data_IF_897835621086
#
_entry.id   IF_897835621086
#
_cell.length_a   1.000
_cell.length_b   1.000
_cell.length_c   1.000
_cell.angle_alpha   90.00
_cell.angle_beta   90.00
_cell.angle_gamma   90.00
#
_symmetry.space_group_name_H-M   'P 1'
#
loop_
_entity.id
_entity.type
_entity.pdbx_description
1 polymer ?
#
# COMPACT_ATOMS: atom_id res chain seq x y z
N UNK A 1 -5.65 17.23 23.38
CA UNK A 1 -5.28 16.85 22.21
C UNK A 1 -5.73 15.21 22.14
N UNK A 2 -6.06 14.37 20.97
CA UNK A 2 -6.78 13.47 21.57
C UNK A 2 -5.69 12.15 21.78
N UNK A 3 -6.62 11.02 22.83
CA UNK A 3 -5.63 10.04 23.55
C UNK A 3 -5.01 9.27 22.34
N UNK A 4 -5.46 8.79 21.37
CA UNK A 4 -4.77 8.27 20.12
C UNK A 4 -3.55 9.45 19.39
N UNK A 5 -4.40 10.47 19.13
CA UNK A 5 -3.17 11.36 18.32
C UNK A 5 -1.85 11.44 19.45
N UNK A 6 -1.92 11.51 20.82
CA UNK A 6 -1.07 11.54 21.84
C UNK A 6 -0.13 10.28 21.84
N UNK A 7 -0.72 9.08 21.40
CA UNK A 7 -0.13 7.51 21.51
C UNK A 7 0.94 7.92 19.85
N UNK A 8 -0.05 8.18 18.82
CA UNK A 8 0.60 8.35 17.79
C UNK A 8 1.95 9.00 17.75
N UNK A 9 2.37 9.94 18.11
CA UNK A 9 3.38 11.41 18.41
C UNK A 9 4.01 10.30 19.47
N UNK A 10 3.71 9.72 20.61
CA UNK A 10 5.01 8.37 21.20
C UNK A 10 5.66 8.11 20.51
N UNK A 11 4.93 7.13 18.97
CA UNK A 11 5.54 5.61 18.22
C UNK A 11 6.12 7.06 17.20
N UNK A 12 6.60 7.69 16.82
CA UNK A 12 6.92 8.67 15.92
C UNK A 12 8.17 8.34 15.20
N UNK A 13 9.33 8.00 16.19
CA UNK A 13 10.20 7.32 15.62
C UNK A 13 10.28 6.16 14.81
N UNK A 14 9.92 5.37 15.78
CA UNK A 14 8.97 3.83 15.31
C UNK A 14 8.76 3.79 14.06
N UNK A 15 7.57 4.74 13.73
CA UNK A 15 6.26 4.84 12.30
C UNK A 15 7.62 5.39 10.90
N UNK A 16 8.47 6.31 11.76
CA UNK A 16 9.39 6.92 10.68
C UNK A 16 10.30 5.77 9.82
N UNK A 17 11.08 5.05 11.46
CA UNK A 17 11.96 3.82 10.92
C UNK A 17 10.97 2.57 9.34
N UNK A 18 9.73 2.94 10.17
CA UNK A 18 9.03 1.37 9.35
C UNK A 18 9.04 2.22 8.21
N UNK A 19 8.07 3.18 7.74
CA UNK A 19 8.20 4.17 6.51
C UNK A 19 9.33 4.18 5.99
N UNK A 20 10.31 4.35 6.08
CA UNK A 20 11.55 4.20 5.62
C UNK A 20 11.80 2.81 5.19
N UNK A 21 11.85 1.76 5.93
CA UNK A 21 12.21 0.50 5.45
C UNK A 21 11.59 -0.08 4.43
N UNK A 22 10.71 0.31 4.18
CA UNK A 22 9.20 -0.14 3.30
C UNK A 22 9.16 0.74 1.76
N UNK A 23 10.03 1.78 1.95
CA UNK A 23 10.52 3.02 0.76
C UNK A 23 11.74 2.41 0.14
N UNK A 24 12.90 1.96 1.22
CA UNK A 24 14.44 1.32 0.24
C UNK A 24 13.88 0.47 -0.59
N UNK A 25 12.71 -0.58 -0.76
CA UNK A 25 12.19 -1.74 -1.20
C UNK A 25 11.76 -1.14 -2.73
N UNK A 26 12.34 -1.11 -4.10
CA UNK A 26 12.01 -0.69 -5.11
C UNK A 26 11.17 -2.13 -5.39
N UNK A 27 9.37 -1.82 -5.55
CA UNK A 27 8.54 -2.63 -5.44
C UNK A 27 7.53 -2.11 -6.79
N UNK A 28 8.49 -1.69 -7.75
CA UNK A 28 7.79 -1.82 -9.34
C UNK A 28 7.61 -3.01 -9.78
N UNK A 29 6.49 -2.82 -10.39
CA UNK A 29 5.68 -4.55 -10.93
C UNK A 29 6.72 -5.11 -11.95
N UNK A 30 6.94 -6.35 -11.84
CA UNK A 30 8.34 -6.78 -12.53
C UNK A 30 7.75 -8.12 -12.97
N UNK A 31 8.10 -9.29 -14.06
CA UNK A 31 7.83 -10.38 -14.65
C UNK A 31 7.50 -11.39 -13.16
N UNK A 32 6.26 -11.96 -13.63
CA UNK A 32 6.14 -12.93 -12.08
C UNK A 32 7.06 -13.80 -12.34
N UNK A 33 7.35 -14.65 -11.00
CA UNK A 33 7.92 -15.94 -10.56
C UNK A 33 6.99 -16.47 -9.95
N UNK A 34 7.43 -17.92 -9.01
CA UNK A 34 6.61 -18.71 -8.44
C UNK A 34 6.39 -18.05 -7.11
N UNK A 35 5.01 -17.67 -6.61
CA UNK A 35 4.81 -16.92 -5.04
C UNK A 35 5.00 -15.51 -5.17
N UNK A 36 5.36 -14.68 -6.15
CA UNK A 36 5.30 -13.70 -6.52
C UNK A 36 5.01 -12.82 -7.77
N UNK A 37 3.67 -13.04 -7.51
CA UNK A 37 2.89 -12.61 -9.01
C UNK A 37 2.96 -11.01 -9.90
N UNK A 38 3.58 -10.88 -8.68
CA UNK A 38 3.96 -9.49 -9.45
C UNK A 38 5.45 -8.55 -9.45
N UNK A 39 6.07 -10.15 -9.23
CA UNK A 39 8.03 -9.90 -9.62
C UNK A 39 8.34 -9.45 -7.93
N UNK A 40 9.48 -10.12 -7.99
CA UNK A 40 10.60 -9.73 -6.89
C UNK A 40 10.29 -8.42 -5.95
N UNK A 41 10.69 -7.58 -6.34
CA UNK A 41 10.44 -6.53 -5.91
C UNK A 41 9.11 -5.88 -4.90
N UNK A 42 8.10 -6.44 -5.68
CA UNK A 42 6.85 -6.06 -4.35
C UNK A 42 6.32 -7.18 -3.52
N UNK A 43 7.20 -8.52 -3.95
CA UNK A 43 6.96 -9.88 -2.92
C UNK A 43 7.27 -9.04 -1.67
N UNK A 44 8.68 -8.49 -1.79
CA UNK A 44 9.61 -8.33 -0.89
C UNK A 44 8.78 -6.70 0.33
N UNK A 45 8.49 -6.20 -0.46
CA UNK A 45 7.64 -5.24 0.12
C UNK A 45 6.80 -5.58 1.14
N UNK A 46 5.78 -6.29 0.44
CA UNK A 46 4.79 -7.62 1.45
C UNK A 46 5.01 -7.59 2.10
N UNK A 47 5.99 -8.72 2.09
CA UNK A 47 7.04 -9.40 2.95
C UNK A 47 7.47 -8.01 4.14
N UNK A 48 7.72 -7.26 4.02
CA UNK A 48 8.20 -6.16 4.57
C UNK A 48 7.19 -5.57 5.47
N UNK A 49 6.18 -5.48 5.15
CA UNK A 49 5.17 -4.55 5.54
C UNK A 49 4.37 -5.82 6.30
N UNK A 50 4.27 -7.06 6.42
CA UNK A 50 3.60 -8.08 7.07
C UNK A 50 4.91 -8.48 8.39
N UNK A 51 6.24 -8.20 8.16
CA UNK A 51 6.82 -8.31 9.06
C UNK A 51 6.84 -7.63 10.67
N UNK A 52 6.88 -6.14 9.90
CA UNK A 52 6.47 -4.86 10.36
C UNK A 52 5.22 -5.29 11.56
N UNK A 53 4.05 -5.45 10.95
CA UNK A 53 2.96 -5.93 11.43
C UNK A 53 2.90 -6.65 12.54
N UNK A 54 3.64 -7.93 12.12
CA UNK A 54 4.30 -8.92 12.98
C UNK A 54 5.02 -8.84 14.65
N UNK A 55 5.83 -7.55 14.07
CA UNK A 55 6.48 -6.89 14.91
C UNK A 55 5.71 -6.19 16.56
N UNK A 56 4.59 -5.64 15.67
CA UNK A 56 3.91 -5.01 16.20
C UNK A 56 2.93 -5.74 16.81
N UNK A 57 2.63 -6.90 16.67
CA UNK A 57 1.86 -8.19 17.33
C UNK A 57 0.44 -8.09 17.05
N UNK A 58 0.22 -7.52 15.60
CA UNK A 58 -0.77 -8.38 14.69
C UNK A 58 -0.39 -9.63 14.29
N UNK A 59 -1.54 -9.82 13.95
CA UNK A 59 -1.56 -10.99 13.08
C UNK A 59 -1.78 -11.20 11.88
N UNK A 60 -1.44 -12.09 11.01
CA UNK A 60 -0.33 -11.25 10.12
C UNK A 60 -1.58 -12.69 8.64
N UNK A 61 -1.41 -12.38 7.31
CA UNK A 61 -2.12 -13.23 6.60
C UNK A 61 -1.26 -12.92 5.48
N UNK A 62 -0.69 -13.35 4.45
CA UNK A 62 -0.08 -13.72 3.09
C UNK A 62 -1.18 -14.59 2.28
N UNK A 63 -1.47 -13.91 1.59
CA UNK A 63 -2.10 -14.38 0.50
C UNK A 63 -1.58 -14.64 -1.20
N UNK A 64 -0.81 -15.87 -0.90
CA UNK A 64 -0.25 -16.31 -1.97
C UNK A 64 0.75 -15.25 -2.97
N UNK A 65 1.31 -14.44 -1.83
CA UNK A 65 1.99 -13.22 -2.56
C UNK A 65 1.23 -12.02 -3.27
N UNK A 66 -0.25 -12.29 -3.35
CA UNK A 66 -0.82 -11.45 -4.14
C UNK A 66 -1.37 -10.15 -3.47
N UNK A 67 -1.85 -10.32 -2.42
CA UNK A 67 -1.88 -9.46 -1.33
C UNK A 67 -2.48 -9.91 0.46
N UNK A 68 -1.90 -8.96 1.46
CA UNK A 68 -1.78 -9.88 2.73
C UNK A 68 -2.28 -8.31 3.28
N UNK A 69 -2.28 -8.69 5.12
CA UNK A 69 -3.16 -7.88 5.78
C UNK A 69 -2.66 -8.02 7.51
N UNK A 70 -2.93 -7.26 7.87
CA UNK A 70 -2.84 -7.37 9.43
C UNK A 70 -3.73 -7.26 10.01
N UNK A 71 -4.31 -8.06 11.20
CA UNK A 71 -5.43 -7.95 11.79
C UNK A 71 -5.58 -7.93 13.27
N UNK A 72 -6.26 -6.73 14.36
CA UNK A 72 -6.26 -6.93 15.25
C UNK A 72 -8.62 -6.74 15.69
N UNK A 73 -8.54 -7.20 16.55
CA UNK A 73 -9.45 -7.66 17.52
C UNK A 73 -10.64 -9.32 16.80
N UNK A 74 -11.81 -9.34 17.50
CA UNK A 74 -12.16 -10.54 17.03
C UNK A 74 -13.75 -10.17 16.56
N UNK A 75 -14.70 -11.02 16.14
CA UNK A 75 -15.46 -11.62 15.40
C UNK A 75 -15.48 -11.81 13.69
N UNK A 76 -16.74 -12.28 13.13
CA UNK A 76 -16.66 -12.51 11.88
C UNK A 76 -16.25 -11.05 10.85
N UNK A 77 -16.76 -10.05 11.53
CA UNK A 77 -17.20 -8.56 10.80
C UNK A 77 -15.67 -7.99 10.86
N UNK A 78 -15.34 -7.31 9.68
CA UNK A 78 -13.96 -6.55 9.52
C UNK A 78 -14.36 -4.84 9.56
N UNK A 79 -13.74 -3.99 9.43
CA UNK A 79 -13.55 -2.92 8.89
C UNK A 79 -11.97 -3.00 8.12
N UNK A 80 -11.98 -2.04 7.68
CA UNK A 80 -10.77 -2.16 6.26
C UNK A 80 -9.82 -0.93 6.54
N UNK A 81 -8.79 -0.76 6.09
CA UNK A 81 -8.06 0.71 5.64
C UNK A 81 -7.12 -0.59 4.11
N UNK A 82 -7.29 -0.18 3.11
CA UNK A 82 -7.03 -0.34 2.20
C UNK A 82 -6.04 0.42 1.38
N UNK A 83 -4.62 -0.34 1.66
CA UNK A 83 -3.64 0.35 0.31
C UNK A 83 -2.41 -0.29 -0.38
N UNK A 84 -1.99 0.76 -0.79
CA UNK A 84 -1.05 -0.50 -1.98
C UNK A 84 0.63 -0.25 -1.67
N UNK A 85 1.31 -1.17 -1.92
CA UNK A 85 3.09 -1.61 -1.67
C UNK A 85 3.72 -1.24 -2.89
N UNK A 86 2.97 -1.64 -4.08
CA UNK A 86 3.80 -1.37 -5.36
C UNK A 86 3.35 0.01 -5.76
N UNK A 87 4.28 0.31 -6.98
CA UNK A 87 4.90 1.65 -6.96
C UNK A 87 5.15 2.33 -8.64
N UNK A 88 4.58 3.07 -9.51
CA UNK A 88 4.98 3.41 -10.67
C UNK A 88 7.00 3.43 -10.04
N UNK A 89 7.77 3.18 -12.29
CA UNK A 89 8.68 3.54 -12.05
C UNK A 89 9.07 4.96 -11.42
N UNK A 90 10.59 4.69 -10.73
CA UNK A 90 10.54 6.29 -10.09
C UNK A 90 11.16 7.32 -11.36
N UNK A 91 11.50 6.92 -12.35
CA UNK A 91 11.54 8.28 -13.22
C UNK A 91 13.25 9.39 -13.22
N UNK A 92 13.23 10.27 -13.78
CA UNK A 92 14.08 10.98 -13.91
C UNK A 92 14.18 11.94 -12.69
N UNK A 93 15.71 12.66 -12.55
CA UNK A 93 15.31 14.18 -11.85
C UNK A 93 15.43 13.96 -10.09
N UNK A 94 15.33 12.91 -9.32
CA UNK A 94 15.70 13.16 -7.96
C UNK A 94 16.07 13.78 -7.29
N UNK A 95 16.10 14.55 -6.70
CA UNK A 95 17.27 15.56 -5.70
C UNK A 95 18.29 14.91 -4.10
N UNK A 96 17.24 13.88 -4.60
CA UNK A 96 17.68 12.45 -3.48
C UNK A 96 17.64 10.99 -3.66
N UNK A 97 18.38 10.14 -3.35
CA UNK A 97 17.63 8.77 -4.23
C UNK A 97 16.40 8.07 -3.88
N UNK A 98 15.52 7.73 -4.92
CA UNK A 98 14.04 7.72 -5.20
C UNK A 98 13.92 6.30 -4.02
N UNK A 99 14.92 5.54 -3.55
CA UNK A 99 14.45 4.48 -2.67
C UNK A 99 15.81 4.65 -1.52
N UNK A 100 15.88 6.11 -1.38
CA UNK A 100 16.95 6.00 0.00
C UNK A 100 16.13 6.35 1.07
N UNK A 101 14.90 7.08 1.25
CA UNK A 101 13.98 7.34 2.34
C UNK A 101 15.06 8.42 3.21
N UNK A 102 15.55 8.81 2.50
CA UNK A 102 16.55 10.00 3.21
C UNK A 102 15.41 10.93 3.96
N UNK A 103 15.75 11.44 5.28
CA UNK A 103 15.04 13.36 5.83
C UNK A 103 15.63 14.31 5.81
N UNK A 104 15.23 15.09 4.85
CA UNK A 104 15.95 16.07 4.66
C UNK A 104 14.88 17.58 4.88
N UNK A 105 15.09 18.63 5.94
CA UNK A 105 13.98 19.50 6.10
C UNK A 105 12.63 19.11 6.96
N UNK A 106 13.03 17.77 7.54
CA UNK A 106 11.56 17.28 8.32
C UNK A 106 10.74 16.76 7.38
N UNK A 107 11.07 15.71 6.06
CA UNK A 107 10.50 15.61 5.14
C UNK A 107 10.92 14.09 4.73
N UNK A 108 10.64 13.06 4.69
CA UNK A 108 10.78 12.05 3.70
C UNK A 108 11.25 11.59 2.51
N UNK A 109 11.94 11.63 1.42
CA UNK A 109 12.04 11.86 0.57
C UNK A 109 12.38 10.42 -0.26
N UNK A 110 11.45 9.98 -1.24
CA UNK A 110 11.11 8.75 -1.81
C UNK A 110 10.19 8.38 -2.15
N UNK A 111 10.24 7.37 -3.56
CA UNK A 111 9.10 6.86 -4.26
C UNK A 111 8.16 6.08 -3.09
N UNK A 112 6.83 6.08 -3.64
CA UNK A 112 6.01 5.76 -1.99
C UNK A 112 6.05 6.55 -0.85
N UNK A 113 7.09 7.78 -0.91
CA UNK A 113 6.17 8.42 0.51
C UNK A 113 4.91 8.66 0.56
N UNK A 114 4.22 8.90 -0.20
CA UNK A 114 2.71 9.41 -0.46
C UNK A 114 1.75 9.04 -1.05
N UNK A 115 2.27 8.02 -1.97
CA UNK A 115 1.46 6.97 -2.75
C UNK A 115 2.24 5.85 -2.48
N UNK A 116 2.26 4.98 -1.97
CA UNK A 116 0.91 5.05 -0.71
C UNK A 116 1.40 3.92 0.47
N UNK A 117 3.10 3.88 0.42
CA UNK A 117 3.43 2.86 1.18
C UNK A 117 3.58 3.96 3.14
N UNK A 118 3.36 4.96 2.69
CA UNK A 118 3.78 6.26 4.14
C UNK A 118 2.53 6.08 4.62
N UNK A 119 0.96 6.44 3.87
CA UNK A 119 -0.30 6.50 4.72
C UNK A 119 -1.04 4.80 4.82
N UNK A 120 -0.38 4.29 4.10
CA UNK A 120 -0.99 2.83 4.59
C UNK A 120 -0.02 2.04 5.87
N UNK A 121 0.97 2.93 5.89
CA UNK A 121 1.92 2.28 7.58
C UNK A 121 1.57 3.09 8.42
N UNK A 122 0.65 4.37 8.02
CA UNK A 122 0.53 5.71 9.32
C UNK A 122 -1.04 4.79 9.72
N UNK A 123 -1.57 4.31 8.76
CA UNK A 123 -3.00 3.45 8.89
C UNK A 123 -2.39 2.30 9.94
N UNK A 124 -1.41 1.86 9.61
CA UNK A 124 -1.07 0.58 10.70
C UNK A 124 -0.62 1.04 12.06
N UNK A 125 0.01 2.30 12.51
CA UNK A 125 0.43 2.41 13.50
C UNK A 125 -0.91 3.49 14.09
N UNK A 126 -1.79 3.83 13.51
CA UNK A 126 -3.16 4.08 14.20
C UNK A 126 -4.05 2.74 14.63
N UNK A 127 -3.73 1.84 13.99
CA UNK A 127 -4.54 0.57 14.82
C UNK A 127 -3.36 0.18 16.07
N UNK A 128 -2.21 0.45 15.86
CA UNK A 128 -0.96 -0.24 16.94
C UNK A 128 -1.65 1.09 17.97
N UNK A 129 -2.15 2.14 17.95
CA UNK A 129 -2.50 3.40 19.04
C UNK A 129 -3.92 2.21 19.54
N UNK A 130 -4.68 2.11 18.97
CA UNK A 130 -5.95 1.81 19.52
C UNK A 130 -5.46 0.39 20.19
N UNK A 131 -4.82 -0.65 19.66
CA UNK A 131 -4.26 -1.60 20.26
C UNK A 131 -3.59 -1.52 21.97
N UNK A 132 -2.70 -0.83 21.28
CA UNK A 132 -1.67 -0.07 23.15
C UNK A 132 -3.07 0.76 23.95
N UNK A 133 -3.42 1.20 23.62
CA UNK A 133 -4.71 2.14 24.83
C UNK A 133 -5.72 1.39 24.88
N UNK A 134 -5.98 -0.26 24.33
CA UNK A 134 -6.94 -1.31 25.13
C UNK A 134 -8.15 -0.80 25.08
N UNK A 135 -8.21 0.21 23.91
CA UNK A 135 -10.00 0.50 23.12
C UNK A 135 -10.81 -0.89 22.64
N UNK A 136 -11.51 -0.48 22.91
CA UNK A 136 -13.41 -2.04 22.86
C UNK A 136 -12.92 -1.31 21.18
N UNK A 137 -13.20 -2.78 20.51
CA UNK A 137 -13.72 -2.49 19.26
C UNK A 137 -15.12 -3.80 19.14
N UNK A 138 -15.64 -2.83 18.06
CA UNK A 138 -17.05 -3.80 17.99
C UNK A 138 -16.79 -4.97 16.85
N UNK A 139 -16.01 -4.60 15.99
CA UNK A 139 -15.52 -5.08 14.82
C UNK A 139 -13.73 -5.37 14.89
N UNK A 140 -13.37 -6.41 13.61
CA UNK A 140 -12.01 -6.41 13.63
C UNK A 140 -11.78 -5.31 12.70
N UNK A 141 -10.61 -4.96 13.21
CA UNK A 141 -9.69 -3.68 11.91
C UNK A 141 -8.80 -4.63 10.86
N UNK A 142 -8.84 -4.83 10.12
CA UNK A 142 -7.34 -4.75 9.18
C UNK A 142 -6.96 -4.15 8.36
N UNK A 143 -5.82 -4.15 8.12
CA UNK A 143 -4.89 -3.14 7.54
C UNK A 143 -4.87 -4.16 6.24
N UNK A 144 -4.96 -3.96 4.89
CA UNK A 144 -4.80 -4.50 3.42
C UNK A 144 -4.12 -3.76 3.19
N UNK A 145 -2.68 -4.73 2.44
CA UNK A 145 -1.59 -4.64 1.87
C UNK A 145 -1.78 -4.96 0.42
N UNK A 146 -2.12 -4.19 -0.50
CA UNK A 146 -2.49 -4.47 -1.98
C UNK A 146 -0.86 -4.35 -2.76
N UNK A 147 -0.79 -4.92 -3.40
CA UNK A 147 0.49 -5.50 -4.21
C UNK A 147 0.83 -4.80 -5.92
N UNK A 148 -0.69 -4.27 -6.56
CA UNK A 148 -1.20 -4.04 -8.12
C UNK A 148 -1.75 -3.10 -8.28
N UNK A 149 -1.94 -2.28 -7.54
CA UNK A 149 -2.96 -1.17 -7.45
C UNK A 149 -2.84 0.06 -8.83
N UNK A 150 -1.24 0.16 -8.99
CA UNK A 150 -0.50 1.29 -9.90
C UNK A 150 -0.80 0.33 -11.78
N UNK A 151 -1.10 -0.96 -11.27
CA UNK A 151 -1.34 -1.94 -12.76
C UNK A 151 -2.55 -2.87 -13.21
N UNK A 152 -3.48 -2.64 -12.12
CA UNK A 152 -4.69 -3.21 -12.44
C UNK A 152 -5.58 -3.89 -11.67
N UNK A 153 -4.93 -3.78 -10.17
CA UNK A 153 -6.10 -4.25 -9.47
C UNK A 153 -6.55 -5.87 -8.74
N UNK A 154 -5.83 -6.46 -9.45
CA UNK A 154 -5.73 -7.87 -9.59
C UNK A 154 -5.46 -9.16 -8.47
N UNK A 155 -4.39 -7.98 -7.52
CA UNK A 155 -4.50 -7.97 -5.54
C UNK A 155 -5.87 -8.60 -5.28
N UNK A 156 -6.37 -7.13 -5.83
CA UNK A 156 -8.13 -6.83 -4.74
C UNK A 156 -9.22 -7.94 -5.44
N UNK A 157 -8.91 -8.57 -6.83
CA UNK A 157 -9.69 -9.69 -7.27
C UNK A 157 -9.32 -10.91 -6.32
N UNK A 158 -8.15 -11.06 -6.76
CA UNK A 158 -7.98 -12.18 -5.89
C UNK A 158 -7.94 -12.09 -4.50
N UNK A 159 -7.91 -10.91 -3.56
CA UNK A 159 -8.50 -11.16 -2.31
C UNK A 159 -10.11 -11.48 -1.83
N UNK A 160 -10.93 -11.28 -2.94
CA UNK A 160 -12.18 -11.24 -2.72
C UNK A 160 -12.83 -12.55 -3.35
N UNK A 161 -12.05 -13.38 -3.67
CA UNK A 161 -12.37 -15.10 -3.98
C UNK A 161 -11.87 -15.55 -2.93
N UNK A 162 -10.77 -14.98 -2.07
CA UNK A 162 -10.35 -16.11 -1.10
C UNK A 162 -10.72 -15.38 0.79
N UNK A 163 -10.97 -13.81 0.38
CA UNK A 163 -11.54 -13.14 1.92
C UNK A 163 -13.41 -12.50 1.33
N UNK A 164 -13.92 -12.58 2.86
CA UNK A 164 -15.35 -11.95 2.41
C UNK A 164 -14.69 -10.33 2.58
N UNK A 165 -15.56 -9.41 2.12
CA UNK A 165 -15.18 -8.16 1.84
C UNK A 165 -15.46 -7.74 3.23
N UNK A 166 -15.13 -6.35 3.48
CA UNK A 166 -15.16 -5.50 4.65
C UNK A 166 -16.44 -4.77 4.86
N UNK A 167 -16.98 -4.52 5.70
CA UNK A 167 -18.44 -4.13 5.74
C UNK A 167 -18.42 -2.72 6.30
N UNK A 168 -16.94 -1.99 5.91
CA UNK A 168 -17.02 -0.66 5.66
C UNK A 168 -15.48 -0.77 5.47
N UNK A 169 -14.46 0.71 5.05
CA UNK A 169 -13.52 0.85 4.74
C UNK A 169 -13.09 2.11 4.20
N UNK A 170 -11.99 2.55 4.82
CA UNK A 170 -11.27 3.39 3.75
C UNK A 170 -9.89 2.90 2.78
N UNK A 171 -9.33 4.00 1.89
CA UNK A 171 -8.24 4.28 1.39
C UNK A 171 -7.92 5.27 1.75
N UNK A 172 -6.32 5.29 2.58
CA UNK A 172 -5.68 6.58 2.76
C UNK A 172 -4.84 6.75 1.29
N UNK A 173 -4.96 6.56 0.39
CA UNK A 173 -4.31 6.74 -0.89
C UNK A 173 -5.34 8.01 -1.37
N UNK A 174 -5.32 8.99 -0.88
CA UNK A 174 -5.44 10.19 -1.59
C UNK A 174 -5.14 11.45 -0.58
N UNK A 175 -5.22 12.81 -1.27
CA UNK A 175 -5.73 13.88 -0.66
C UNK A 175 -6.90 14.28 0.35
N UNK A 176 -7.02 15.15 1.29
CA UNK A 176 -7.87 15.45 2.22
C UNK A 176 -8.68 16.57 1.47
N UNK A 177 -9.82 16.85 1.61
CA UNK A 177 -10.94 16.15 2.23
C UNK A 177 -11.54 14.60 1.92
N UNK A 178 -11.83 14.09 2.54
CA UNK A 178 -12.23 12.90 2.32
C UNK A 178 -13.46 13.21 1.15
N UNK A 179 -12.71 11.99 0.77
CA UNK A 179 -14.08 11.77 -0.86
C UNK A 179 -14.83 10.55 -0.84
N UNK A 180 -15.98 10.64 -0.75
CA UNK A 180 -16.90 9.76 -0.60
C UNK A 180 -17.76 9.24 -2.03
N UNK A 181 -16.82 10.05 -3.20
CA UNK A 181 -17.37 9.50 -4.27
C UNK A 181 -16.81 9.59 -5.74
N UNK A 182 -16.35 8.59 -6.32
CA UNK A 182 -15.50 8.93 -7.59
C UNK A 182 -16.36 8.74 -8.76
N UNK A 183 -15.74 9.46 -10.10
CA UNK A 183 -16.05 8.98 -11.33
C UNK A 183 -15.51 8.08 -11.83
N UNK A 184 -16.60 7.09 -12.94
CA UNK A 184 -15.67 6.14 -13.33
C UNK A 184 -14.79 6.26 -14.94
N UNK A 185 -13.59 5.79 -14.30
CA UNK A 185 -12.50 6.24 -15.37
C UNK A 185 -12.51 4.59 -16.70
N UNK A 186 -12.40 5.29 -17.67
CA UNK A 186 -12.06 4.66 -19.25
C UNK A 186 -11.16 4.52 -19.86
N UNK A 187 -10.46 3.90 -20.09
CA UNK A 187 -9.20 3.84 -20.87
C UNK A 187 -9.45 3.13 -22.26
N UNK A 188 -9.18 3.78 -23.78
CA UNK A 188 -9.17 3.24 -24.92
C UNK A 188 -8.08 3.45 -25.55
N UNK A 189 -7.51 2.01 -25.90
CA UNK A 189 -6.39 2.15 -27.04
C UNK A 189 -6.54 2.24 -28.34
N UNK A 190 -6.61 3.25 -28.97
CA UNK A 190 -6.50 3.17 -30.62
C UNK A 190 -5.42 2.54 -31.40
N UNK A 191 -5.48 1.42 -31.48
CA UNK A 191 -4.39 1.22 -32.68
C UNK A 191 -4.41 1.27 -33.95
N UNK A 192 -3.71 1.39 -34.66
CA UNK A 192 -3.82 1.04 -36.28
C UNK A 192 -2.47 0.79 -36.68
N UNK A 193 -2.36 -0.73 -37.35
CA UNK A 193 -1.69 -0.90 -37.74
C UNK A 193 -1.73 -0.88 -39.55
N UNK A 194 -0.33 -0.19 -39.69
CA UNK A 194 0.21 0.25 -40.99
C UNK A 194 0.85 -1.24 -41.81
N UNK A 195 0.16 -1.82 -42.62
CA UNK A 195 0.82 -2.82 -43.77
C UNK A 195 2.46 -2.80 -44.39
N UNK A 196 3.16 -3.37 -44.51
CA UNK A 196 4.64 -3.52 -44.26
C UNK A 196 5.50 -1.89 -45.81
N UNK A 197 4.59 -1.67 -46.27
CA UNK A 197 4.68 -0.30 -47.07
C UNK A 197 5.20 1.37 -46.50
N UNK A 198 4.65 1.73 -45.49
CA UNK A 198 5.00 2.93 -44.69
C UNK A 198 6.12 2.98 -44.54
N UNK A 199 7.32 3.48 -45.57
CA UNK A 199 8.63 3.68 -45.38
C UNK A 199 8.89 4.68 -44.50
N UNK A 200 8.34 5.68 -43.96
CA UNK A 200 9.25 7.31 -43.50
C UNK A 200 8.05 8.17 -42.69
N UNK A 201 7.46 7.83 -41.94
CA UNK A 201 6.73 8.03 -40.83
C UNK A 201 6.25 8.94 -40.62
N UNK A 202 5.79 9.87 -42.23
CA UNK A 202 5.49 10.77 -42.37
C UNK A 202 3.80 10.54 -43.08
N UNK A 203 2.74 11.04 -41.58
CA UNK A 203 0.75 10.89 -41.62
C UNK A 203 1.19 12.39 -42.44
#
# INVERSE_FOLDING_TARGET
MNLISSKIDEMKDDLIESVQNIIRIKSVEDEPKEGMPFGEGVSKSLECALEISKKLGFKVVNLDGHVGYAEYGDGEEYVAALGHLDVVPEGDDWIYPAYGAEIHDGKIYGRGTTDDKGPIMASLYGLKAIKELGLPLSKKIRIIFGTNEETGSKDIEYYLEHEKAPVAGFTPDAEFPIINGEKGITIFDIVKTFGEKTTDGHV
#
